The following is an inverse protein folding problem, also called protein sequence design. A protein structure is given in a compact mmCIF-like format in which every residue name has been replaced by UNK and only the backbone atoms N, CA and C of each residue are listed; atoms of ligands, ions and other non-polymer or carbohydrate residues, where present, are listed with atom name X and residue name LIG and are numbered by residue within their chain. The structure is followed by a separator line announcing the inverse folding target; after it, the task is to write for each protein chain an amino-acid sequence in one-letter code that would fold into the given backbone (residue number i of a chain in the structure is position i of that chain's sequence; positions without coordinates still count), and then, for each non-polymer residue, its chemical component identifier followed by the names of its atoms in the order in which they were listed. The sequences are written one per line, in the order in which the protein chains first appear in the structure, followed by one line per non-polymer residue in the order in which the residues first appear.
data_IF_314957059506
#
_entry.id   IF_314957059506
#
_cell.length_a   1.000
_cell.length_b   1.000
_cell.length_c   1.000
_cell.angle_alpha   90.00
_cell.angle_beta   90.00
_cell.angle_gamma   90.00
#
_symmetry.space_group_name_H-M   'P 1'
#
loop_
_entity.id
_entity.type
_entity.pdbx_description
1 polymer ?
#
# COMPACT_ATOMS: atom_id res chain seq x y z
N UNK A 1 -15.43 -3.36 1.21
CA UNK A 1 -14.03 -3.56 1.62
C UNK A 1 -13.48 -3.05 0.54
N UNK A 2 -12.20 -2.44 0.77
CA UNK A 2 -11.69 -1.39 0.07
C UNK A 2 -10.33 -1.92 -0.32
N UNK A 3 -9.84 -2.78 0.45
CA UNK A 3 -8.43 -3.68 0.10
C UNK A 3 -8.53 -5.47 1.19
N UNK A 4 -7.99 -6.07 0.39
CA UNK A 4 -7.88 -7.60 0.87
C UNK A 4 -6.67 -8.02 0.44
N UNK A 5 -6.07 -8.93 1.37
CA UNK A 5 -4.98 -10.01 1.11
C UNK A 5 -4.80 -11.37 1.01
N UNK A 6 -4.84 -12.21 -0.08
CA UNK A 6 -4.94 -13.69 -0.03
C UNK A 6 -3.80 -14.24 0.44
N UNK A 7 -3.75 -15.49 1.00
CA UNK A 7 -2.60 -16.21 1.41
C UNK A 7 -3.38 -17.90 0.85
N UNK A 8 -2.02 -18.36 -0.30
CA UNK A 8 -2.40 -19.79 -0.02
C UNK A 8 -1.46 -20.90 0.57
N UNK A 9 -1.77 -21.78 1.09
CA UNK A 9 -1.47 -22.23 2.04
C UNK A 9 -0.25 -23.48 1.28
N UNK A 10 -0.01 -23.68 0.20
CA UNK A 10 0.73 -24.34 -0.79
C UNK A 10 2.06 -23.08 -1.27
N UNK A 11 1.58 -21.76 -0.81
CA UNK A 11 2.51 -20.42 -1.47
C UNK A 11 3.29 -19.37 -0.43
N UNK A 12 4.36 -19.87 0.06
CA UNK A 12 4.60 -19.02 1.02
C UNK A 12 4.68 -17.77 0.65
N UNK A 13 5.28 -17.35 -0.50
CA UNK A 13 5.09 -16.28 -1.30
C UNK A 13 4.13 -15.26 -0.45
N UNK A 14 2.76 -15.82 -1.25
CA UNK A 14 1.66 -14.78 -1.12
C UNK A 14 1.17 -14.66 0.73
N UNK A 15 2.04 -15.40 1.56
CA UNK A 15 2.12 -15.37 2.95
C UNK A 15 3.42 -13.72 3.85
N UNK A 16 3.89 -13.36 3.01
CA UNK A 16 5.14 -12.59 2.85
C UNK A 16 4.67 -11.13 3.37
N UNK A 17 5.35 -10.70 4.70
CA UNK A 17 4.75 -9.45 5.09
C UNK A 17 4.79 -7.86 3.48
N UNK A 18 6.10 -7.77 2.79
CA UNK A 18 6.30 -7.31 1.53
C UNK A 18 4.91 -7.15 0.50
N UNK A 19 4.55 -8.42 0.11
CA UNK A 19 3.36 -9.05 -0.42
C UNK A 19 2.17 -8.27 -0.17
N UNK A 20 2.25 -8.52 1.06
CA UNK A 20 0.71 -7.71 2.27
C UNK A 20 0.83 -6.17 1.59
N UNK A 21 1.81 -5.78 1.71
CA UNK A 21 1.78 -4.16 1.73
C UNK A 21 1.80 -3.24 0.40
N UNK A 22 2.14 -3.90 -0.18
CA UNK A 22 2.46 -4.03 -1.74
C UNK A 22 0.86 -4.32 -2.68
N UNK A 23 0.41 -5.56 -2.52
CA UNK A 23 -1.10 -5.89 -3.03
C UNK A 23 -1.84 -4.83 -2.50
N UNK A 24 -2.05 -4.31 -0.50
CA UNK A 24 -3.14 -3.44 -0.34
C UNK A 24 -3.04 -2.09 -1.00
N UNK A 25 -1.68 -1.61 -1.23
CA UNK A 25 -1.61 -0.15 -1.82
C UNK A 25 -1.87 -0.21 -3.17
N UNK A 26 -2.10 -1.10 -4.09
CA UNK A 26 -2.19 -1.54 -5.26
C UNK A 26 -3.90 -1.52 -5.27
N UNK A 27 -4.53 -2.49 -4.35
CA UNK A 27 -6.02 -2.16 -4.25
C UNK A 27 -6.43 -1.39 -3.71
N UNK A 28 -6.38 0.04 -2.83
CA UNK A 28 -6.24 0.76 -2.53
C UNK A 28 -6.46 2.10 -3.64
N UNK A 29 -4.92 1.99 -4.26
CA UNK A 29 -5.05 2.92 -6.00
C UNK A 29 -6.29 2.26 -6.88
N UNK A 30 -6.78 1.17 -6.81
CA UNK A 30 -8.05 1.16 -7.65
C UNK A 30 -9.48 1.31 -7.02
N UNK A 31 -9.43 1.00 -5.54
CA UNK A 31 -11.11 1.09 -5.14
C UNK A 31 -11.18 2.79 -5.70
N UNK A 32 -12.38 2.71 -5.88
CA UNK A 32 -13.43 3.85 -6.25
C UNK A 32 -13.19 4.72 -5.24
N UNK A 33 -14.19 4.56 -3.88
CA UNK A 33 -13.61 5.22 -2.76
C UNK A 33 -12.62 5.62 -2.25
N UNK A 34 -11.12 5.50 -3.22
CA UNK A 34 -10.07 5.97 -2.74
C UNK A 34 -9.62 6.44 -3.82
N UNK A 35 -9.94 7.45 -4.40
CA UNK A 35 -9.26 8.31 -5.50
C UNK A 35 -8.49 9.08 -4.88
N UNK A 36 -8.80 10.00 -3.82
CA UNK A 36 -7.83 10.65 -3.30
C UNK A 36 -6.30 10.78 -2.59
N UNK A 37 -6.42 8.77 -2.28
CA UNK A 37 -4.88 8.19 -2.24
C UNK A 37 -4.53 7.97 -3.71
N UNK A 38 -4.92 7.47 -4.77
CA UNK A 38 -4.10 7.42 -5.80
C UNK A 38 -4.51 8.92 -6.74
N UNK A 39 -4.87 9.41 -6.34
CA UNK A 39 -4.17 11.33 -6.27
C UNK A 39 -2.83 11.55 -6.09
N UNK A 40 -2.92 11.65 -4.52
CA UNK A 40 -1.90 11.80 -3.21
C UNK A 40 -0.47 10.83 -4.19
N UNK A 41 -0.45 9.29 -4.35
CA UNK A 41 0.57 9.28 -5.05
C UNK A 41 1.00 9.35 -6.16
N UNK A 42 -0.16 9.52 -7.13
CA UNK A 42 0.50 10.69 -8.74
C UNK A 42 1.12 11.69 -8.14
N UNK A 43 0.92 13.03 -7.34
CA UNK A 43 1.57 13.59 -7.00
C UNK A 43 2.88 13.44 -6.43
N UNK A 44 3.20 12.63 -5.60
CA UNK A 44 4.04 12.20 -4.91
C UNK A 44 5.24 10.81 -5.29
N UNK A 45 5.61 11.06 -6.43
CA UNK A 45 6.55 10.29 -7.10
C UNK A 45 7.13 8.97 -6.22
N UNK A 46 7.89 9.71 -4.96
CA UNK A 46 8.55 9.04 -3.67
C UNK A 46 7.82 8.08 -3.14
N UNK A 47 6.27 8.62 -2.72
CA UNK A 47 5.72 7.37 -2.37
C UNK A 47 5.22 6.01 -2.84
N UNK A 48 5.29 6.33 -4.24
CA UNK A 48 5.42 5.16 -5.33
C UNK A 48 6.48 4.40 -5.15
N UNK A 49 7.66 4.96 -5.06
CA UNK A 49 9.05 4.19 -4.65
C UNK A 49 9.36 3.62 -3.42
N UNK A 50 8.62 4.71 -2.15
CA UNK A 50 8.52 3.33 -1.52
C UNK A 50 7.17 2.43 -1.47
N UNK A 51 6.76 1.99 -2.12
CA UNK A 51 5.21 1.14 -2.15
C UNK A 51 6.39 -0.22 -3.44
N UNK A 52 7.05 0.26 -3.99
CA UNK A 52 7.44 -0.87 -4.64
C UNK A 52 7.74 -2.20 -3.85
N UNK A 53 7.69 -2.64 -4.56
CA UNK A 53 7.99 -4.55 -4.11
C UNK A 53 8.91 -4.39 -3.45
N UNK A 54 10.40 -3.91 -4.49
CA UNK A 54 11.85 -3.61 -3.82
C UNK A 54 11.73 -3.74 -2.33
N UNK A 55 11.26 -1.93 -2.26
CA UNK A 55 11.17 -1.32 -1.33
C UNK A 55 10.50 -2.04 -0.17
N UNK A 56 9.18 -2.84 -0.25
CA UNK A 56 8.64 -3.49 0.73
C UNK A 56 9.67 -4.68 1.05
N UNK A 57 10.31 -5.62 0.49
CA UNK A 57 11.24 -6.42 0.96
C UNK A 57 11.85 -5.96 1.83
N UNK A 58 12.87 -4.87 1.11
CA UNK A 58 13.96 -4.27 1.99
C UNK A 58 13.37 -3.67 3.67
N UNK A 59 12.27 -2.89 3.82
CA UNK A 59 11.68 -2.33 4.63
C UNK A 59 10.48 -2.84 4.95
N UNK A 60 9.70 -3.43 4.91
CA UNK A 60 8.02 -3.98 5.04
C UNK A 60 7.30 -2.78 6.08
N UNK A 61 7.97 -2.76 7.24
CA UNK A 61 7.75 -1.17 8.27
C UNK A 61 7.27 -0.20 7.58
N UNK A 62 8.31 -0.21 7.35
CA UNK A 62 8.65 1.73 6.80
C UNK A 62 7.49 2.16 5.60
N UNK A 63 7.62 1.17 4.57
CA UNK A 63 6.85 1.21 3.20
C UNK A 63 5.38 1.04 3.76
N UNK A 64 4.62 -0.05 4.96
CA UNK A 64 3.65 0.44 5.42
C UNK A 64 3.19 1.78 5.96
N UNK A 65 3.83 2.24 7.11
CA UNK A 65 4.22 3.49 7.49
C UNK A 65 4.13 4.79 6.88
N UNK A 66 5.02 4.37 5.85
CA UNK A 66 5.14 5.93 4.97
C UNK A 66 4.33 5.73 4.17
N UNK A 67 4.46 4.62 3.35
CA UNK A 67 3.22 4.20 1.71
C UNK A 67 1.69 4.03 2.36
N UNK A 68 1.21 3.39 3.81
CA UNK A 68 -0.29 3.72 3.38
C UNK A 68 -0.61 4.27 4.87
N UNK A 69 -0.04 4.44 6.32
CA UNK A 69 -0.90 4.81 7.33
C UNK A 69 -0.98 5.96 7.41
N UNK A 70 0.22 6.75 6.84
CA UNK A 70 0.77 8.32 7.20
C UNK A 70 0.00 8.69 5.97
N UNK A 71 -0.24 8.62 4.97
CA UNK A 71 -0.83 8.65 3.75
C UNK A 71 -2.45 9.30 4.32
N UNK A 72 -2.97 7.42 4.72
CA UNK A 72 -4.96 7.81 4.79
C UNK A 72 -4.75 8.57 5.93
N UNK A 73 -4.11 8.90 6.71
CA UNK A 73 -4.26 9.79 7.95
C UNK A 73 -4.12 11.00 7.36
N UNK A 74 -3.43 11.81 6.58
CA UNK A 74 -3.04 12.60 6.02
C UNK A 74 -4.73 12.79 5.32
N UNK A 75 -4.90 11.94 4.28
CA UNK A 75 -6.62 12.08 3.78
C UNK A 75 -7.66 12.02 4.90
N UNK A 76 -7.72 11.38 5.66
CA UNK A 76 -8.77 11.51 6.92
C UNK A 76 -9.01 13.14 7.90
N UNK A 77 -7.88 13.61 7.78
CA UNK A 77 -7.92 14.62 8.37
C UNK A 77 -8.14 15.93 7.64
N UNK A 78 -7.32 15.53 6.11
CA UNK A 78 -7.88 17.01 4.96
C UNK A 78 -9.35 16.66 5.00
N UNK A 79 -9.99 16.07 5.41
CA UNK A 79 -11.77 16.03 4.62
C UNK A 79 -11.92 16.82 6.18
#
# INVERSE_FOLDING_TARGET
VVAYHYCQADNAYTCLVPEFVHNVAALLCRAPQMQAYRELLLRQPHLQSTLSLRACVQDPFNAFRRGLLEPLEILHRGT
#
